data_IF_125555376063
#
_entry.id   IF_125555376063
#
_cell.length_a   1.000
_cell.length_b   1.000
_cell.length_c   1.000
_cell.angle_alpha   90.00
_cell.angle_beta   90.00
_cell.angle_gamma   90.00
#
_symmetry.space_group_name_H-M   'P 1'
#
loop_
_entity.id
_entity.type
_entity.pdbx_description
1 polymer ?
#
# COMPACT_ATOMS: atom_id res chain seq x y z
N UNK A 1 17.06 13.39 -6.76
CA UNK A 1 18.26 12.12 -6.20
C UNK A 1 17.88 12.07 -4.95
N UNK A 2 17.54 10.76 -5.25
CA UNK A 2 16.87 9.78 -3.45
C UNK A 2 17.51 10.09 -2.58
N UNK A 3 17.33 10.60 -1.48
CA UNK A 3 18.77 10.44 -0.69
C UNK A 3 18.18 9.27 1.08
N UNK A 4 17.27 8.60 0.47
CA UNK A 4 16.76 7.61 1.72
C UNK A 4 15.81 6.33 0.85
N UNK A 5 15.88 5.34 0.99
CA UNK A 5 15.26 4.38 0.34
C UNK A 5 13.84 4.02 0.64
N UNK A 6 13.31 5.02 1.82
CA UNK A 6 11.67 4.34 2.09
C UNK A 6 10.33 5.64 1.93
N UNK A 7 10.48 5.81 0.46
CA UNK A 7 9.14 6.20 -0.20
C UNK A 7 8.40 5.71 -0.92
N UNK A 8 6.46 6.15 0.01
CA UNK A 8 5.88 5.15 -1.00
C UNK A 8 5.25 6.50 -1.65
N UNK A 9 4.74 6.41 -3.38
CA UNK A 9 4.22 7.35 -3.56
C UNK A 9 2.61 7.13 -4.10
N UNK A 10 1.89 8.18 -3.47
CA UNK A 10 0.04 8.46 -3.58
C UNK A 10 -0.09 9.01 -4.71
N UNK A 11 -1.12 8.95 -5.42
CA UNK A 11 -1.58 9.34 -6.36
C UNK A 11 -2.86 10.07 -5.61
N UNK A 12 -3.11 11.14 -5.83
CA UNK A 12 -3.95 12.45 -5.11
C UNK A 12 -4.36 13.36 -6.43
N UNK A 13 -6.32 13.61 -6.17
CA UNK A 13 -6.43 14.00 -6.86
C UNK A 13 -6.33 15.93 -7.50
N UNK A 14 -5.78 15.93 -5.81
CA UNK A 14 -5.69 18.17 -5.56
C UNK A 14 -4.12 17.45 -4.72
N UNK A 15 -3.16 17.80 -4.69
CA UNK A 15 -2.18 17.77 -4.08
C UNK A 15 -1.96 18.90 -3.14
N UNK A 16 -2.62 19.97 -2.91
CA UNK A 16 -2.71 20.97 -2.50
C UNK A 16 -4.15 20.58 -0.90
N UNK A 17 -4.72 20.12 -1.49
CA UNK A 17 -6.30 19.81 -0.53
C UNK A 17 -5.52 18.52 0.09
N UNK A 18 -4.62 17.31 -0.37
CA UNK A 18 -4.25 16.38 -0.01
C UNK A 18 -3.31 16.69 0.95
N UNK A 19 -2.49 17.38 0.49
CA UNK A 19 -1.59 18.73 1.95
C UNK A 19 -1.88 18.67 2.88
N UNK A 20 -3.22 19.75 2.89
CA UNK A 20 -4.05 20.27 3.60
C UNK A 20 -4.70 18.90 4.98
N UNK A 21 -5.26 18.35 4.03
CA UNK A 21 -5.64 16.86 4.92
C UNK A 21 -4.62 16.16 5.50
N UNK A 22 -3.55 15.84 4.92
CA UNK A 22 -2.62 15.10 5.90
C UNK A 22 -1.95 16.37 7.14
N UNK A 23 -1.76 17.22 6.86
CA UNK A 23 -1.49 18.73 7.73
C UNK A 23 -2.13 18.78 8.84
N UNK A 24 -3.36 19.34 8.75
CA UNK A 24 -4.31 19.88 9.35
C UNK A 24 -5.18 18.40 9.72
N UNK A 25 -5.67 17.66 9.17
CA UNK A 25 -6.19 15.95 9.88
C UNK A 25 -5.74 15.26 10.60
N UNK A 26 -4.22 14.82 9.60
CA UNK A 26 -3.43 13.20 10.22
C UNK A 26 -2.68 14.00 11.25
N UNK A 27 -2.09 15.36 11.09
CA UNK A 27 -1.45 15.98 12.39
C UNK A 27 -0.32 15.86 11.69
N UNK A 28 0.53 15.27 10.37
CA UNK A 28 1.75 15.25 9.53
C UNK A 28 2.43 16.24 8.93
N UNK A 29 3.51 16.04 9.04
CA UNK A 29 4.88 17.39 8.62
C UNK A 29 4.85 17.10 7.21
N UNK A 30 4.96 18.31 6.25
CA UNK A 30 5.44 18.30 5.41
C UNK A 30 7.05 18.28 5.59
N UNK A 31 7.42 17.38 4.49
CA UNK A 31 9.27 16.85 4.72
C UNK A 31 9.79 17.97 3.82
N UNK A 32 9.07 17.91 2.36
CA UNK A 32 10.06 18.28 1.44
C UNK A 32 9.10 18.77 0.56
N UNK A 33 9.02 20.17 0.04
CA UNK A 33 8.19 20.80 -0.97
C UNK A 33 8.78 21.61 -2.41
N UNK A 34 8.83 21.26 -3.14
CA UNK A 34 10.20 21.71 -3.59
C UNK A 34 9.10 21.60 -5.67
N UNK A 35 9.39 22.39 -6.51
CA UNK A 35 8.90 22.58 -7.65
C UNK A 35 10.37 21.91 -8.39
N UNK A 36 10.04 20.71 -9.30
CA UNK A 36 11.20 20.05 -9.48
C UNK A 36 11.61 20.66 -11.26
N UNK A 37 10.07 20.99 -11.96
CA UNK A 37 10.16 21.18 -13.17
C UNK A 37 8.42 21.75 -13.72
N UNK A 38 8.63 23.06 -14.41
CA UNK A 38 7.65 23.64 -14.61
C UNK A 38 5.86 22.49 -14.34
N UNK A 39 5.34 22.92 -13.29
CA UNK A 39 3.96 21.77 -13.89
C UNK A 39 4.11 20.43 -12.95
N UNK A 40 5.64 20.04 -11.98
CA UNK A 40 5.51 19.11 -11.27
C UNK A 40 6.51 19.13 -10.15
N UNK A 41 5.17 19.53 -8.79
CA UNK A 41 5.64 19.73 -7.61
C UNK A 41 5.78 18.33 -6.78
N UNK A 42 7.21 18.34 -6.02
CA UNK A 42 7.40 17.37 -5.44
C UNK A 42 7.47 17.98 -4.15
N UNK A 43 6.62 17.39 -3.40
CA UNK A 43 5.54 16.84 -2.00
C UNK A 43 5.28 15.55 -1.32
N UNK A 44 6.05 16.10 -0.26
CA UNK A 44 6.53 14.73 0.56
C UNK A 44 5.88 15.15 2.35
N UNK A 45 5.22 14.06 2.54
CA UNK A 45 4.57 14.10 4.38
C UNK A 45 5.04 13.00 5.24
N UNK A 46 4.92 13.31 6.45
CA UNK A 46 5.25 12.43 6.98
C UNK A 46 4.97 12.54 8.37
N UNK A 47 4.63 11.70 9.73
CA UNK A 47 4.14 11.98 11.06
C UNK A 47 5.01 12.75 11.84
N UNK A 48 6.10 12.55 12.03
CA UNK A 48 7.74 13.74 12.06
C UNK A 48 8.48 13.82 11.38
N UNK A 49 9.21 14.90 11.12
CA UNK A 49 10.12 14.75 10.02
C UNK A 49 11.46 14.20 9.97
N UNK A 50 11.69 13.38 11.14
CA UNK A 50 12.67 12.55 11.70
C UNK A 50 12.34 11.07 10.93
N UNK A 51 11.20 11.09 10.62
CA UNK A 51 10.51 9.79 10.01
C UNK A 51 12.13 9.28 8.94
N UNK A 52 11.64 8.07 8.91
CA UNK A 52 12.41 7.53 7.72
C UNK A 52 11.87 6.93 6.46
N UNK A 53 10.23 6.65 6.77
CA UNK A 53 9.41 6.58 5.47
C UNK A 53 8.63 7.71 5.45
N UNK A 54 8.52 8.26 4.14
CA UNK A 54 7.99 9.51 3.84
C UNK A 54 6.90 9.19 2.77
N UNK A 55 5.60 9.52 2.94
CA UNK A 55 4.40 9.80 1.71
C UNK A 55 5.06 10.74 0.41
N UNK A 56 4.70 10.72 -0.14
CA UNK A 56 4.88 11.59 -1.71
C UNK A 56 3.67 11.41 -2.15
N UNK A 57 2.88 12.29 -2.12
CA UNK A 57 1.54 13.05 -2.40
C UNK A 57 1.97 13.58 -3.87
N UNK A 58 1.56 13.04 -4.93
CA UNK A 58 1.74 13.14 -6.52
C UNK A 58 0.19 13.10 -7.01
N UNK A 59 0.61 14.29 -7.92
CA UNK A 59 -1.24 14.85 -8.41
C UNK A 59 -0.96 14.09 -9.65
N UNK A 60 -2.49 13.46 -9.39
CA UNK A 60 -2.84 12.44 -10.62
C UNK A 60 -2.99 13.91 -11.79
N UNK A 61 -2.60 13.80 -12.90
CA UNK A 61 -2.95 14.65 -14.68
C UNK A 61 -3.33 13.62 -15.27
N UNK A 62 -2.93 12.55 -15.68
CA UNK A 62 -3.78 11.60 -16.82
C UNK A 62 -4.78 10.80 -16.27
N UNK A 63 -5.35 10.32 -17.18
CA UNK A 63 -7.21 9.42 -16.83
C UNK A 63 -6.41 8.22 -16.18
N UNK A 64 -5.47 7.31 -16.50
CA UNK A 64 -4.91 6.29 -15.90
C UNK A 64 -4.44 6.26 -14.64
N UNK A 65 -3.48 7.61 -14.33
CA UNK A 65 -3.34 8.19 -12.99
C UNK A 65 -4.26 8.51 -11.92
N UNK A 66 -5.62 9.28 -12.40
CA UNK A 66 -6.91 9.04 -12.01
C UNK A 66 -7.62 8.28 -11.67
N UNK A 67 -7.55 7.37 -12.48
CA UNK A 67 -8.08 5.91 -12.01
C UNK A 67 -7.36 5.38 -10.79
N UNK A 68 -5.85 5.19 -10.70
CA UNK A 68 -5.06 4.83 -9.60
C UNK A 68 -5.42 5.38 -8.06
N UNK A 69 -6.00 6.74 -8.16
CA UNK A 69 -6.25 7.48 -6.95
C UNK A 69 -7.20 6.57 -6.02
N UNK A 70 -6.51 6.01 -4.37
CA UNK A 70 -7.17 5.28 -3.31
C UNK A 70 -7.50 4.15 -3.64
N UNK A 71 -6.62 3.03 -4.54
CA UNK A 71 -6.41 2.13 -5.39
C UNK A 71 -4.87 1.46 -5.53
N UNK A 72 -3.81 2.34 -4.76
CA UNK A 72 -2.24 1.82 -4.99
C UNK A 72 -2.34 1.01 -3.71
N UNK A 73 -1.69 -0.49 -4.86
CA UNK A 73 -1.21 -1.59 -4.03
C UNK A 73 -0.27 -1.66 -3.37
N UNK A 74 -0.41 -2.31 -1.97
CA UNK A 74 0.40 -2.47 -0.72
C UNK A 74 0.85 -3.85 -0.91
N UNK A 75 -0.24 -4.75 -1.31
CA UNK A 75 -0.03 -6.33 -0.45
C UNK A 75 0.15 -7.29 -1.51
N UNK A 76 -0.19 -6.67 -2.76
CA UNK A 76 0.14 -7.78 -3.90
C UNK A 76 1.79 -8.07 -4.30
N UNK A 77 2.37 -6.37 -3.97
CA UNK A 77 3.93 -6.34 -3.98
C UNK A 77 4.73 -7.40 -2.57
N UNK A 78 4.36 -6.81 -1.47
CA UNK A 78 4.78 -7.59 -0.90
C UNK A 78 4.63 -9.38 -0.34
N UNK A 79 3.28 -10.09 -1.58
CA UNK A 79 2.93 -11.24 -2.11
C UNK A 79 4.10 -11.98 -2.36
N UNK A 80 4.47 -10.69 -3.89
CA UNK A 80 5.42 -11.67 -4.32
C UNK A 80 6.93 -11.70 -4.05
N UNK A 81 7.06 -11.08 -2.82
CA UNK A 81 8.72 -10.80 -2.20
C UNK A 81 8.55 -11.71 -0.89
N UNK A 82 7.96 -12.26 -0.52
CA UNK A 82 7.78 -13.29 0.85
C UNK A 82 7.23 -14.39 0.45
N UNK A 83 7.35 -15.45 1.25
CA UNK A 83 6.91 -17.01 1.48
C UNK A 83 5.51 -16.66 1.47
N UNK A 84 4.88 -16.74 1.06
CA UNK A 84 3.00 -16.69 1.42
C UNK A 84 2.79 -18.03 2.44
N UNK A 85 3.41 -18.86 2.40
CA UNK A 85 3.03 -20.33 3.29
C UNK A 85 3.41 -20.15 4.16
N UNK A 86 4.06 -19.74 4.78
CA UNK A 86 5.14 -19.38 6.16
C UNK A 86 4.38 -19.04 7.36
N UNK A 87 3.81 -20.05 8.17
CA UNK A 87 3.13 -19.96 9.22
C UNK A 87 3.95 -19.37 10.10
N UNK A 88 3.20 -18.02 10.69
CA UNK A 88 3.73 -16.77 11.61
C UNK A 88 3.76 -17.63 13.20
N UNK A 89 4.54 -17.55 13.69
CA UNK A 89 4.67 -18.18 15.33
C UNK A 89 4.71 -17.07 15.99
N UNK A 90 3.92 -17.80 17.04
CA UNK A 90 2.90 -17.36 18.49
C UNK A 90 2.09 -15.88 17.77
N UNK A 91 1.33 -16.25 16.77
CA UNK A 91 0.13 -15.10 16.98
C UNK A 91 -0.21 -14.51 17.86
N UNK A 92 -0.77 -13.21 17.39
CA UNK A 92 -1.70 -12.66 18.73
C UNK A 92 -3.13 -12.30 18.58
N UNK A 93 -3.94 -11.80 19.49
CA UNK A 93 -5.10 -11.06 19.23
C UNK A 93 -5.44 -9.84 20.57
N UNK A 94 -6.10 -8.86 20.27
CA UNK A 94 -6.08 -8.29 21.04
C UNK A 94 -7.29 -8.54 22.29
N UNK A 95 -7.16 -8.28 23.34
CA UNK A 95 -8.45 -8.54 24.53
C UNK A 95 -9.66 -7.68 24.52
N UNK A 96 -10.56 -8.56 24.53
CA UNK A 96 -11.93 -7.45 25.14
C UNK A 96 -12.17 -6.11 25.36
N UNK A 97 -11.05 -5.76 26.02
CA UNK A 97 -11.14 -3.98 26.25
C UNK A 97 -10.34 -3.19 25.28
N UNK A 98 -9.32 -4.21 24.67
CA UNK A 98 -8.39 -3.34 23.51
C UNK A 98 -6.64 -3.00 23.67
N UNK A 99 -7.11 -3.37 25.25
CA UNK A 99 -5.75 -3.09 26.09
C UNK A 99 -4.16 -3.73 26.18
N UNK A 100 -4.33 -4.76 25.80
CA UNK A 100 -3.77 -5.91 25.80
C UNK A 100 -3.34 -7.29 25.06
N UNK A 101 -2.58 -7.78 24.58
CA UNK A 101 -2.29 -8.75 23.43
C UNK A 101 -2.11 -10.31 24.19
N UNK A 102 -3.73 -10.82 23.62
CA UNK A 102 -2.96 -12.48 24.14
C UNK A 102 -3.17 -13.09 22.94
N UNK A 103 -2.41 -14.80 23.48
CA UNK A 103 -2.01 -15.75 22.58
C UNK A 103 -3.27 -16.06 21.98
N UNK A 104 -2.99 -16.17 20.47
CA UNK A 104 -3.91 -16.62 19.34
C UNK A 104 -4.18 -18.13 19.17
N UNK A 105 -5.20 -18.37 19.87
CA UNK A 105 -5.17 -20.48 19.66
C UNK A 105 -5.90 -20.39 18.50
N UNK A 106 -6.44 -19.75 17.28
CA UNK A 106 -6.97 -20.21 16.62
C UNK A 106 -6.36 -21.10 15.28
N UNK A 107 -6.80 -21.45 14.14
CA UNK A 107 -6.05 -21.86 12.35
C UNK A 107 -4.94 -21.55 12.79
N UNK A 108 -3.97 -21.70 12.32
CA UNK A 108 -2.70 -21.49 11.86
C UNK A 108 -2.62 -20.37 10.33
N UNK A 109 -2.15 -19.19 11.07
CA UNK A 109 -2.13 -18.02 10.27
C UNK A 109 -0.90 -17.74 9.33
N UNK A 110 -1.06 -17.52 8.20
CA UNK A 110 0.40 -17.40 7.02
C UNK A 110 0.25 -16.20 6.72
N UNK A 111 1.41 -16.15 6.46
CA UNK A 111 2.10 -14.41 5.87
C UNK A 111 1.31 -13.81 4.40
N UNK A 112 0.85 -14.64 3.73
CA UNK A 112 -0.49 -14.62 2.63
C UNK A 112 -2.04 -13.94 3.17
N UNK A 113 -2.01 -15.27 3.99
CA UNK A 113 -3.52 -15.04 4.78
C UNK A 113 -3.68 -13.44 5.70
N UNK A 114 -2.46 -12.87 6.42
CA UNK A 114 -2.73 -12.15 6.98
C UNK A 114 -2.43 -10.78 6.40
N UNK A 115 -1.79 -10.69 5.29
CA UNK A 115 -1.45 -9.99 4.15
C UNK A 115 -3.12 -9.51 3.30
N UNK A 116 -4.07 -10.48 3.01
CA UNK A 116 -5.27 -10.57 2.44
C UNK A 116 -5.42 -9.69 3.36
N UNK A 117 -6.15 -9.92 4.59
CA UNK A 117 -6.26 -9.54 6.03
C UNK A 117 -6.15 -8.09 6.39
N UNK A 118 -4.74 -7.65 5.96
CA UNK A 118 -4.55 -6.32 6.64
C UNK A 118 -4.92 -5.07 5.33
N UNK A 119 -4.73 -5.90 3.88
CA UNK A 119 -5.38 -4.98 2.99
C UNK A 119 -7.24 -4.47 3.01
N UNK A 120 -7.57 -6.08 3.55
CA UNK A 120 -9.05 -5.88 3.40
C UNK A 120 -9.12 -5.23 4.87
N UNK A 121 -8.97 -4.99 5.95
CA UNK A 121 -9.32 -4.15 7.39
C UNK A 121 -8.88 -2.91 6.86
N UNK A 122 -7.63 -2.38 6.09
CA UNK A 122 -7.45 -1.14 5.39
C UNK A 122 -9.07 -0.54 4.87
N UNK A 123 -9.23 -1.62 3.75
CA UNK A 123 -10.67 -1.08 3.00
C UNK A 123 -11.66 -0.96 3.77
N UNK A 124 -12.69 -2.02 4.58
CA UNK A 124 -13.35 -1.98 5.47
C UNK A 124 -13.61 -0.87 6.37
N UNK A 125 -12.23 -0.46 7.07
CA UNK A 125 -12.10 0.26 7.83
C UNK A 125 -12.79 2.00 7.65
N UNK A 126 -12.72 2.25 5.89
CA UNK A 126 -13.41 3.01 5.29
C UNK A 126 -14.88 3.33 5.12
N UNK A 127 -15.18 2.05 4.64
CA UNK A 127 -16.36 1.26 4.83
C UNK A 127 -17.30 1.89 6.43
N UNK A 128 -16.82 1.13 7.24
CA UNK A 128 -17.13 1.57 8.74
C UNK A 128 -16.83 3.39 9.21
N UNK A 129 -16.29 3.81 8.91
CA UNK A 129 -16.04 5.36 8.66
C UNK A 129 -17.70 6.02 8.12
N UNK A 130 -18.08 5.21 7.16
CA UNK A 130 -19.38 5.55 6.70
C UNK A 130 -18.68 6.73 5.36
N UNK A 131 -17.25 6.56 4.82
CA UNK A 131 -16.99 7.53 4.06
C UNK A 131 -16.68 6.25 2.86
N UNK A 132 -17.16 5.29 2.30
CA UNK A 132 -16.91 3.94 1.26
C UNK A 132 -18.05 3.19 1.74
N UNK A 133 -18.27 2.46 -0.14
CA UNK A 133 -18.80 0.91 0.25
C UNK A 133 -17.94 0.01 -0.56
N UNK A 134 -18.28 -0.98 0.53
CA UNK A 134 -17.67 -2.78 0.08
C UNK A 134 -17.35 -2.72 -1.25
N UNK A 135 -18.04 -2.34 -2.01
CA UNK A 135 -17.55 -2.20 -3.67
C UNK A 135 -16.61 -1.59 -4.04
N UNK A 136 -16.46 -0.19 -3.46
CA UNK A 136 -15.18 0.81 -3.73
C UNK A 136 -13.82 -0.07 -3.05
N UNK A 137 -13.97 -0.97 -2.00
CA UNK A 137 -12.95 -1.20 -1.58
C UNK A 137 -12.29 -2.61 -2.35
N UNK A 138 -12.81 -3.26 -2.72
CA UNK A 138 -12.85 -5.01 -3.03
C UNK A 138 -12.49 -4.39 -4.58
N UNK A 139 -13.12 -3.96 -5.80
CA UNK A 139 -12.62 -3.39 -6.65
C UNK A 139 -11.35 -2.58 -6.98
N UNK A 140 -11.16 -1.79 -5.71
CA UNK A 140 -9.90 -1.20 -5.15
C UNK A 140 -9.17 -2.17 -5.36
N UNK A 141 -8.79 -3.20 -4.14
CA UNK A 141 -7.96 -3.95 -4.32
C UNK A 141 -7.93 -4.29 -5.45
N UNK A 142 -8.78 -5.21 -5.98
CA UNK A 142 -8.57 -5.66 -7.66
C UNK A 142 -7.79 -5.03 -8.50
N UNK A 143 -7.72 -3.42 -8.64
CA UNK A 143 -7.33 -3.11 -9.96
C UNK A 143 -5.68 -2.53 -9.17
N UNK A 144 -5.71 -2.45 -7.27
CA UNK A 144 -4.29 -2.64 -7.21
C UNK A 144 -3.27 -4.11 -7.45
N UNK A 145 -3.76 -4.77 -7.48
CA UNK A 145 -3.33 -6.08 -7.65
C UNK A 145 -2.97 -6.36 -9.37
N UNK A 146 -3.86 -5.66 -10.33
CA UNK A 146 -3.61 -5.83 -11.94
C UNK A 146 -1.98 -5.15 -12.00
N UNK A 147 -2.12 -3.51 -11.60
CA UNK A 147 -1.25 -2.52 -11.71
C UNK A 147 0.27 -2.91 -11.30
N UNK A 148 0.11 -3.53 -9.79
CA UNK A 148 1.17 -4.48 -9.55
C UNK A 148 1.99 -5.50 -10.02
N UNK A 149 1.05 -6.88 -10.87
CA UNK A 149 1.21 -7.28 -11.88
C UNK A 149 1.98 -6.69 -13.05
N UNK A 150 1.82 -5.73 -13.21
CA UNK A 150 2.11 -5.11 -14.80
C UNK A 150 3.72 -4.60 -14.25
N UNK A 151 3.64 -3.77 -13.21
CA UNK A 151 5.44 -3.22 -12.97
C UNK A 151 5.90 -4.14 -12.77
N UNK A 152 5.57 -6.02 -11.90
CA UNK A 152 6.73 -6.88 -12.14
C UNK A 152 6.85 -7.58 -13.59
N UNK A 153 5.81 -7.43 -14.20
CA UNK A 153 6.16 -7.69 -15.77
C UNK A 153 7.34 -6.80 -16.57
N UNK A 154 7.09 -6.08 -16.22
CA UNK A 154 7.86 -4.07 -16.47
C UNK A 154 9.32 -4.55 -16.00
N UNK A 155 9.29 -4.82 -14.82
CA UNK A 155 10.60 -5.10 -14.46
C UNK A 155 11.57 -6.22 -14.38
N UNK A 156 10.62 -7.43 -14.63
CA UNK A 156 11.40 -8.61 -15.08
C UNK A 156 12.45 -8.59 -16.05
N UNK A 157 11.68 -7.63 -17.43
CA UNK A 157 12.74 -7.48 -18.68
C UNK A 157 14.29 -6.64 -17.80
N UNK A 158 14.15 -6.15 -17.27
CA UNK A 158 15.29 -5.46 -16.59
C UNK A 158 16.19 -5.82 -15.98
N UNK A 159 16.13 -7.39 -15.35
CA UNK A 159 16.69 -7.64 -14.45
C UNK A 159 17.89 -8.58 -15.43
N UNK A 160 19.39 -8.59 -14.89
CA UNK A 160 20.47 -9.59 -15.96
C UNK A 160 20.53 -10.72 -14.92
N UNK A 161 19.87 -11.10 -13.57
CA UNK A 161 20.34 -12.63 -13.03
C UNK A 161 19.34 -13.48 -13.36
N UNK A 162 19.56 -14.71 -14.20
CA UNK A 162 19.07 -15.50 -13.96
C UNK A 162 17.44 -15.88 -12.90
N UNK A 163 16.21 -15.37 -13.30
CA UNK A 163 15.33 -15.33 -12.26
C UNK A 163 14.19 -16.25 -12.62
N UNK A 164 13.49 -17.06 -12.33
CA UNK A 164 12.28 -17.40 -12.56
C UNK A 164 11.12 -16.43 -12.59
N UNK A 165 11.11 -15.71 -12.00
CA UNK A 165 9.83 -14.85 -12.01
C UNK A 165 9.55 -14.54 -10.28
N UNK A 166 8.27 -13.60 -10.18
CA UNK A 166 7.75 -13.20 -9.15
C UNK A 166 6.56 -13.97 -8.70
N UNK A 167 6.58 -15.05 -7.92
CA UNK A 167 5.60 -15.77 -7.54
C UNK A 167 4.79 -15.67 -6.82
N UNK A 168 3.29 -15.30 -7.26
CA UNK A 168 2.15 -14.63 -6.01
C UNK A 168 0.38 -15.56 -5.85
N UNK A 169 0.22 -15.16 -5.06
CA UNK A 169 -1.35 -15.63 -5.27
C UNK A 169 -2.30 -14.49 -5.06
N UNK A 170 -3.06 -14.24 -5.99
CA UNK A 170 -3.83 -13.17 -6.57
C UNK A 170 -5.10 -13.41 -5.38
N UNK A 171 -5.63 -12.13 -5.01
CA UNK A 171 -6.91 -11.92 -4.64
C UNK A 171 -8.17 -13.25 -4.87
N UNK A 172 -7.96 -13.29 -6.36
CA UNK A 172 -9.04 -14.60 -6.34
C UNK A 172 -8.41 -16.12 -6.23
N UNK A 173 -7.23 -16.47 -5.43
CA UNK A 173 -6.90 -17.46 -4.73
C UNK A 173 -6.06 -18.07 -6.10
N UNK A 174 -5.78 -17.77 -7.38
CA UNK A 174 -5.24 -17.80 -8.41
C UNK A 174 -3.28 -18.07 -8.29
N UNK A 175 -2.72 -19.09 -8.13
CA UNK A 175 -1.34 -18.59 -8.03
C UNK A 175 -0.93 -18.27 -9.56
N UNK A 176 0.01 -17.07 -10.02
CA UNK A 176 0.74 -17.00 -10.64
C UNK A 176 2.43 -16.62 -11.12
N UNK A 177 2.87 -16.93 -11.48
CA UNK A 177 4.69 -16.66 -11.99
C UNK A 177 4.56 -15.54 -13.40
N UNK A 178 4.98 -14.84 -12.55
CA UNK A 178 5.40 -13.20 -13.41
C UNK A 178 7.07 -13.22 -13.95
#
# INVERSE_FOLDING_TARGET
MITKGIQITIFVRDQEKAKTFYTEKLGFVVCDEEEFAPGWNYLTVAPQRENEMKLELVQAETREEKQLIGKQAAVTVLKAFFNESFTIPNPVEASSDGTSLLPYSGTSLTIGGELNKLATNIAHGRDTAGVHWRFDGVEGLKLGERVAIEIFRNYQETYNEKFEGFSLTRFDGTKITI
#
